data_IF_955813083875
#
_entry.id   IF_955813083875
#
_cell.length_a   1.000
_cell.length_b   1.000
_cell.length_c   1.000
_cell.angle_alpha   90.00
_cell.angle_beta   90.00
_cell.angle_gamma   90.00
#
_symmetry.space_group_name_H-M   'P 1'
#
loop_
_entity.id
_entity.type
_entity.pdbx_description
1 polymer ?
#
# COMPACT_ATOMS: atom_id res chain seq x y z
N UNK A 1 -17.25 3.96 -15.00
CA UNK A 1 -16.28 2.51 -15.61
C UNK A 1 -15.95 1.61 -15.22
N UNK A 2 -16.25 0.54 -15.04
CA UNK A 2 -15.03 -0.01 -14.61
C UNK A 2 -14.30 -0.66 -15.59
N UNK A 3 -12.88 -0.33 -15.64
CA UNK A 3 -12.00 -0.82 -16.55
C UNK A 3 -10.92 -1.88 -16.02
N UNK A 4 -11.61 -3.01 -16.64
CA UNK A 4 -11.32 -4.65 -16.45
C UNK A 4 -10.13 -4.29 -16.14
N UNK A 5 -9.33 -4.27 -15.40
CA UNK A 5 -7.65 -4.57 -15.28
C UNK A 5 -7.49 -6.01 -15.64
N UNK A 6 -6.39 -6.10 -16.80
CA UNK A 6 -6.60 -7.55 -17.26
C UNK A 6 -5.77 -7.80 -16.51
N UNK A 7 -5.42 -9.20 -15.50
CA UNK A 7 -4.89 -10.04 -14.53
C UNK A 7 -4.30 -11.05 -15.09
N UNK A 8 -3.05 -11.07 -14.81
CA UNK A 8 -1.80 -11.34 -15.50
C UNK A 8 -1.29 -12.76 -14.36
N UNK A 9 -1.18 -14.25 -14.52
CA UNK A 9 -0.79 -15.13 -13.98
C UNK A 9 0.51 -14.98 -13.90
N UNK A 10 1.27 -14.98 -12.83
CA UNK A 10 2.40 -14.97 -12.49
C UNK A 10 3.04 -15.85 -11.61
N UNK A 11 4.15 -16.43 -11.47
CA UNK A 11 4.89 -17.42 -10.81
C UNK A 11 6.08 -17.08 -10.00
N UNK A 12 5.39 -16.87 -9.00
CA UNK A 12 6.59 -16.67 -7.86
C UNK A 12 6.97 -17.48 -6.74
N UNK A 13 8.10 -17.75 -6.31
CA UNK A 13 8.74 -18.84 -5.12
C UNK A 13 8.22 -17.45 -3.98
N UNK A 14 7.32 -17.76 -3.08
CA UNK A 14 7.20 -16.78 -2.11
C UNK A 14 6.93 -17.64 -1.15
N UNK A 15 7.41 -16.85 0.39
CA UNK A 15 7.46 -18.02 1.57
C UNK A 15 6.29 -17.94 2.22
N UNK A 16 5.78 -19.17 2.16
CA UNK A 16 4.16 -19.37 2.80
C UNK A 16 4.15 -18.94 4.00
N UNK A 17 5.10 -18.85 5.15
CA UNK A 17 5.15 -18.26 6.40
C UNK A 17 5.03 -17.01 6.79
N UNK A 18 5.12 -16.23 5.37
CA UNK A 18 4.82 -14.35 5.30
C UNK A 18 3.70 -14.52 4.70
N UNK A 19 3.44 -15.51 3.65
CA UNK A 19 1.78 -15.33 3.30
C UNK A 19 0.63 -15.62 4.08
N UNK A 20 0.77 -16.43 4.66
CA UNK A 20 0.29 -16.93 6.00
C UNK A 20 0.02 -16.01 7.24
N UNK A 21 0.80 -15.17 7.30
CA UNK A 21 1.34 -14.38 8.42
C UNK A 21 0.40 -12.93 7.67
N UNK A 22 0.68 -12.44 7.16
CA UNK A 22 0.19 -11.42 6.20
C UNK A 22 -1.72 -11.58 5.76
N UNK A 23 -1.94 -13.37 5.50
CA UNK A 23 -3.37 -13.27 5.46
C UNK A 23 -4.21 -12.67 6.64
N UNK A 24 -3.70 -13.52 7.67
CA UNK A 24 -4.40 -13.31 8.68
C UNK A 24 -4.37 -11.45 9.31
N UNK A 25 -3.17 -11.03 9.53
CA UNK A 25 -2.92 -9.57 9.62
C UNK A 25 -4.05 -8.59 8.56
N UNK A 26 -4.14 -9.37 7.58
CA UNK A 26 -5.08 -8.02 6.35
C UNK A 26 -6.41 -8.81 5.98
N UNK A 27 -6.73 -9.99 7.08
CA UNK A 27 -8.12 -10.59 6.57
C UNK A 27 -8.34 -11.31 5.42
N UNK A 28 -7.61 -11.28 4.44
CA UNK A 28 -7.61 -11.97 3.27
C UNK A 28 -7.83 -13.38 2.74
N UNK A 29 -8.29 -13.15 1.77
CA UNK A 29 -9.06 -14.76 1.56
C UNK A 29 -8.19 -15.94 0.51
N UNK A 30 -7.16 -14.93 0.18
CA UNK A 30 -5.97 -15.22 -1.38
C UNK A 30 -4.64 -15.07 -0.95
N UNK A 31 -4.16 -15.63 -1.24
CA UNK A 31 -2.64 -15.15 -1.77
C UNK A 31 -2.34 -14.06 -2.00
N UNK A 32 -3.09 -14.01 -3.60
CA UNK A 32 -3.26 -13.13 -4.27
C UNK A 32 -4.07 -11.66 -3.75
N UNK A 33 -4.81 -11.63 -2.90
CA UNK A 33 -5.64 -10.42 -2.61
C UNK A 33 -4.56 -9.81 -1.01
N UNK A 34 -3.93 -10.70 -0.61
CA UNK A 34 -3.10 -10.60 0.35
C UNK A 34 -1.61 -9.83 -0.30
N UNK A 35 -1.10 -10.24 -0.90
CA UNK A 35 -0.10 -9.50 -2.00
C UNK A 35 -0.82 -8.33 -2.58
N UNK A 36 -1.99 -7.99 -3.15
CA UNK A 36 -2.39 -6.62 -4.10
C UNK A 36 -2.32 -5.80 -2.68
N UNK A 37 -3.31 -6.52 -1.59
CA UNK A 37 -3.71 -5.39 -0.15
C UNK A 37 -2.26 -5.06 0.29
N UNK A 38 -1.23 -5.76 0.64
CA UNK A 38 0.17 -5.32 1.00
C UNK A 38 0.99 -4.48 0.46
N UNK A 39 0.70 -4.67 -1.20
CA UNK A 39 1.11 -3.34 -1.89
C UNK A 39 0.31 -2.32 -2.14
N UNK A 40 -0.41 -2.43 -2.13
CA UNK A 40 -1.46 -1.21 -1.77
C UNK A 40 -1.07 -0.27 -0.53
N UNK A 41 -1.09 -0.98 0.79
CA UNK A 41 -0.61 -0.37 2.10
C UNK A 41 0.55 0.09 1.72
N UNK A 42 1.65 -0.35 1.25
CA UNK A 42 3.22 0.42 1.27
C UNK A 42 3.30 1.12 0.37
N UNK A 43 2.32 1.64 -1.04
CA UNK A 43 2.08 2.95 -2.02
C UNK A 43 1.36 4.00 -1.01
N UNK A 44 0.06 3.14 -0.53
CA UNK A 44 -0.30 4.24 0.12
C UNK A 44 0.46 5.52 0.92
N UNK A 45 1.05 4.18 2.43
CA UNK A 45 1.48 5.04 2.95
C UNK A 45 3.08 5.59 2.91
N UNK A 46 3.60 5.51 1.29
CA UNK A 46 5.19 6.03 1.05
C UNK A 46 4.41 7.41 0.41
N UNK A 47 3.19 7.49 -0.67
CA UNK A 47 2.43 8.63 -1.19
C UNK A 47 1.71 9.80 0.18
N UNK A 48 1.73 9.41 1.48
CA UNK A 48 0.95 9.66 2.40
C UNK A 48 2.28 10.53 3.28
N UNK A 49 3.30 10.10 2.75
CA UNK A 49 4.61 10.42 4.00
C UNK A 49 5.24 11.33 2.88
N UNK A 50 5.12 11.28 1.44
CA UNK A 50 5.77 12.05 0.62
C UNK A 50 4.54 13.74 0.80
N UNK A 51 3.29 13.84 1.20
CA UNK A 51 2.61 14.48 1.07
C UNK A 51 2.79 15.56 2.97
N UNK A 52 3.08 14.62 3.43
CA UNK A 52 3.54 14.92 4.91
C UNK A 52 4.42 16.17 4.55
N UNK A 53 5.68 15.44 4.03
CA UNK A 53 6.82 15.91 3.53
C UNK A 53 6.80 17.29 2.73
N UNK A 54 5.82 16.70 2.13
CA UNK A 54 5.69 18.30 1.44
C UNK A 54 5.08 19.48 1.78
N UNK A 55 3.99 19.27 2.84
CA UNK A 55 2.88 19.79 3.78
C UNK A 55 4.04 20.51 4.96
N UNK A 56 4.76 19.82 5.64
CA UNK A 56 5.43 20.50 6.58
C UNK A 56 6.71 21.63 6.08
N UNK A 57 7.28 21.76 5.08
CA UNK A 57 7.69 22.79 3.79
C UNK A 57 6.97 23.89 3.57
N UNK A 58 5.43 24.16 3.54
CA UNK A 58 4.65 25.02 3.16
C UNK A 58 3.76 25.41 4.32
N UNK A 59 3.95 25.06 5.59
CA UNK A 59 3.65 25.83 6.69
C UNK A 59 4.41 26.34 7.82
N UNK A 60 5.37 27.35 6.96
CA UNK A 60 5.64 28.97 7.62
C UNK A 60 4.57 29.72 7.64
N UNK A 61 4.01 29.45 9.21
CA UNK A 61 3.41 30.39 10.50
C UNK A 61 3.55 31.67 9.67
N UNK A 62 3.48 32.88 8.39
CA UNK A 62 3.41 33.91 8.35
C UNK A 62 2.47 34.73 9.19
N UNK A 63 2.78 35.37 10.49
CA UNK A 63 1.76 35.89 11.02
C UNK A 63 1.76 35.64 12.51
N UNK A 64 2.72 35.80 13.39
CA UNK A 64 2.71 36.24 15.14
C UNK A 64 4.46 37.03 15.06
N UNK A 65 4.16 38.63 14.50
CA UNK A 65 5.28 39.25 14.91
C UNK A 65 3.60 40.51 15.13
#
# INVERSE_FOLDING_TARGET
MQTATKKVAKHFRLNEVLIKGAQKILGAKTATETIESALSDVIYREKMRKLIEQTKGKFKFEGLD
#
